data_IF_923560393348
#
_entry.id   IF_923560393348
#
_cell.length_a   1.000
_cell.length_b   1.000
_cell.length_c   1.000
_cell.angle_alpha   90.00
_cell.angle_beta   90.00
_cell.angle_gamma   90.00
#
_symmetry.space_group_name_H-M   'P 1'
#
loop_
_entity.id
_entity.type
_entity.pdbx_description
1 polymer ?
#
# COMPACT_ATOMS: atom_id res chain seq x y z
N UNK A 1 17.81 19.01 27.96
CA UNK A 1 16.71 20.29 28.17
C UNK A 1 15.35 19.03 28.34
N UNK A 2 14.54 19.51 29.55
CA UNK A 2 13.49 18.52 30.11
C UNK A 2 11.79 19.36 29.21
N UNK A 3 11.81 18.33 28.34
CA UNK A 3 10.24 19.17 27.17
C UNK A 3 9.11 18.30 28.50
N UNK A 4 8.24 19.51 27.85
CA UNK A 4 7.17 19.54 29.41
C UNK A 4 5.68 18.58 28.48
N UNK A 5 5.17 17.66 29.31
CA UNK A 5 4.28 16.60 29.51
C UNK A 5 3.01 16.87 29.24
N UNK A 6 2.37 16.90 28.13
CA UNK A 6 0.45 17.02 28.21
C UNK A 6 0.18 15.72 28.67
N UNK A 7 -0.46 15.77 29.60
CA UNK A 7 -1.17 14.43 29.86
C UNK A 7 -2.44 14.66 29.13
N UNK A 8 -2.81 13.38 28.19
CA UNK A 8 -4.25 13.13 27.68
C UNK A 8 -4.24 11.63 28.61
N UNK A 9 -5.21 11.93 28.97
CA UNK A 9 -5.99 10.88 30.28
C UNK A 9 -6.85 9.70 29.33
N UNK A 10 -6.68 8.84 28.80
CA UNK A 10 -7.58 7.96 28.56
C UNK A 10 -7.63 6.50 29.53
N UNK A 11 -9.11 6.40 30.09
CA UNK A 11 -9.39 5.62 31.13
C UNK A 11 -9.26 4.11 31.00
N UNK A 12 -8.87 3.68 31.45
CA UNK A 12 -8.42 1.87 31.56
C UNK A 12 -8.93 1.54 32.72
N UNK A 13 -9.40 0.59 32.36
CA UNK A 13 -10.94 0.01 33.29
C UNK A 13 -9.75 -1.63 33.71
N UNK A 14 -10.36 -1.68 34.79
CA UNK A 14 -9.52 -2.65 36.17
C UNK A 14 -9.87 -4.00 35.83
N UNK A 15 -8.69 -5.01 35.67
CA UNK A 15 -8.68 -6.35 36.09
C UNK A 15 -7.26 -6.58 37.05
N UNK A 16 -7.25 -6.87 38.42
CA UNK A 16 -6.27 -6.98 39.33
C UNK A 16 -5.11 -8.00 39.23
N UNK A 17 -4.07 -7.49 40.03
CA UNK A 17 -2.63 -7.90 40.08
C UNK A 17 -2.45 -9.11 40.91
N UNK A 18 -1.60 -9.99 39.39
CA UNK A 18 -1.02 -10.82 39.74
C UNK A 18 0.87 -10.42 39.37
N UNK A 19 1.59 -10.47 40.57
CA UNK A 19 2.78 -10.49 40.90
C UNK A 19 3.22 -11.47 40.18
N UNK A 20 3.65 -11.45 39.32
CA UNK A 20 4.69 -12.50 38.38
C UNK A 20 6.21 -11.52 38.80
N UNK A 21 7.37 -12.04 38.73
CA UNK A 21 8.15 -11.20 38.95
C UNK A 21 8.99 -11.03 37.82
N UNK A 22 8.25 -9.43 37.56
CA UNK A 22 8.99 -9.11 36.42
C UNK A 22 10.38 -8.54 36.59
N UNK A 23 11.51 -9.54 35.83
CA UNK A 23 12.28 -9.52 35.64
C UNK A 23 12.08 -8.70 33.79
N UNK A 24 11.98 -7.44 34.56
CA UNK A 24 12.74 -6.58 33.89
C UNK A 24 13.48 -6.55 32.53
N UNK A 25 13.57 -7.60 31.71
CA UNK A 25 14.50 -7.37 30.51
C UNK A 25 13.98 -6.39 29.86
N UNK A 26 15.32 -5.34 30.32
CA UNK A 26 15.28 -3.97 29.35
C UNK A 26 15.13 -4.05 28.21
N UNK A 27 14.02 -4.73 27.18
CA UNK A 27 14.12 -4.95 26.02
C UNK A 27 14.02 -3.67 24.74
N UNK A 28 14.88 -2.95 24.58
CA UNK A 28 14.60 -1.91 23.93
C UNK A 28 14.80 -2.07 22.60
N UNK A 29 13.45 -1.97 21.77
CA UNK A 29 13.52 -2.32 20.29
C UNK A 29 14.58 -1.84 19.71
N UNK A 30 15.31 -2.47 18.43
CA UNK A 30 16.36 -2.00 17.48
C UNK A 30 15.58 -2.72 16.01
N UNK A 31 15.94 -1.55 14.92
CA UNK A 31 15.61 -1.73 13.96
C UNK A 31 16.88 -2.85 12.86
N UNK A 32 18.32 -3.37 13.71
CA UNK A 32 19.01 -4.23 13.42
C UNK A 32 18.85 -5.38 13.44
N UNK A 33 17.49 -5.53 13.82
CA UNK A 33 16.95 -7.16 13.46
C UNK A 33 15.84 -7.51 12.60
N UNK A 34 16.16 -8.75 12.36
CA UNK A 34 15.18 -9.10 10.71
C UNK A 34 13.70 -8.94 11.29
N UNK A 35 13.12 -8.78 12.62
CA UNK A 35 11.75 -8.87 12.80
C UNK A 35 11.64 -7.07 13.29
N UNK A 36 12.23 -6.33 13.52
CA UNK A 36 12.62 -4.85 13.40
C UNK A 36 12.29 -4.06 12.00
N UNK A 37 11.88 -4.46 11.26
CA UNK A 37 11.48 -3.93 9.94
C UNK A 37 10.52 -4.92 9.66
N UNK A 38 9.17 -4.14 9.37
CA UNK A 38 7.57 -4.88 8.74
C UNK A 38 8.15 -5.54 7.49
N UNK A 39 7.17 -6.95 6.81
CA UNK A 39 7.24 -7.11 6.17
C UNK A 39 7.57 -6.34 4.53
N UNK A 40 8.15 -6.51 3.35
CA UNK A 40 8.12 -5.90 2.37
C UNK A 40 6.93 -5.61 1.67
N UNK A 41 5.60 -5.84 1.92
CA UNK A 41 4.74 -5.81 1.44
C UNK A 41 4.01 -4.02 2.70
N UNK A 42 4.72 -3.76 3.67
CA UNK A 42 4.26 -2.53 4.19
C UNK A 42 5.51 -1.68 3.92
N UNK A 43 5.14 -0.11 3.41
CA UNK A 43 5.93 0.88 3.48
C UNK A 43 5.16 1.72 4.92
N UNK A 44 6.18 2.51 5.24
CA UNK A 44 6.40 3.51 6.02
C UNK A 44 5.75 2.87 7.44
N UNK A 45 6.69 2.16 7.87
CA UNK A 45 6.70 1.00 8.26
C UNK A 45 7.58 1.31 9.94
N UNK A 46 8.29 2.42 10.08
CA UNK A 46 8.71 3.22 10.99
C UNK A 46 9.17 4.23 10.57
N UNK A 47 9.79 5.10 11.37
CA UNK A 47 10.43 6.90 11.45
C UNK A 47 12.12 5.80 11.20
N UNK A 48 12.80 6.98 10.31
CA UNK A 48 13.95 7.00 10.08
C UNK A 48 14.73 7.98 11.21
N UNK A 49 16.00 7.92 11.46
CA UNK A 49 16.92 8.63 12.09
C UNK A 49 17.07 9.73 11.73
N UNK A 50 17.62 10.89 12.20
CA UNK A 50 17.69 12.30 11.65
C UNK A 50 19.08 11.54 10.41
N UNK A 51 18.86 12.49 9.58
CA UNK A 51 19.79 12.57 8.37
C UNK A 51 19.61 11.25 7.07
N UNK A 52 18.67 10.43 7.70
CA UNK A 52 18.94 8.76 6.91
C UNK A 52 18.02 8.79 6.04
N UNK A 53 18.61 8.01 5.01
CA UNK A 53 17.86 8.07 3.47
C UNK A 53 17.82 6.39 3.14
N UNK A 54 16.10 6.59 3.10
CA UNK A 54 15.74 4.98 2.70
C UNK A 54 15.35 5.02 0.99
N UNK A 55 16.14 3.81 0.91
CA UNK A 55 15.78 4.05 -1.38
C UNK A 55 15.31 2.35 -1.19
N UNK A 56 13.97 2.54 -1.53
CA UNK A 56 13.39 1.40 -1.76
C UNK A 56 12.48 1.30 -3.50
N UNK A 57 13.12 -0.11 -4.25
CA UNK A 57 12.61 -0.20 -5.40
C UNK A 57 11.46 -1.93 -5.25
N UNK A 58 10.25 -1.50 -5.87
CA UNK A 58 9.42 -2.90 -5.69
C UNK A 58 9.05 -3.03 -7.39
N UNK A 59 9.09 -4.60 -7.23
CA UNK A 59 8.35 -4.74 -8.94
C UNK A 59 7.29 -6.07 -8.19
N UNK A 60 6.04 -5.79 -8.67
CA UNK A 60 5.31 -6.33 -8.68
C UNK A 60 4.14 -6.70 -9.84
N UNK A 61 4.04 -7.81 -10.49
CA UNK A 61 3.44 -8.37 -11.18
C UNK A 61 2.11 -9.19 -10.45
N UNK A 62 1.04 -8.90 -11.61
CA UNK A 62 -0.36 -9.15 -10.91
C UNK A 62 -1.26 -9.93 -12.61
N UNK A 63 -1.49 -11.20 -12.03
CA UNK A 63 -1.87 -12.49 -13.61
C UNK A 63 -3.77 -12.09 -12.94
N UNK A 64 -4.71 -12.14 -13.49
CA UNK A 64 -6.31 -12.48 -13.19
C UNK A 64 -6.73 -13.11 -14.87
N UNK A 65 -7.18 -14.27 -14.49
CA UNK A 65 -7.93 -15.04 -15.22
C UNK A 65 -9.51 -15.28 -14.84
N UNK A 66 -10.04 -15.69 -15.50
CA UNK A 66 -11.86 -16.36 -15.54
C UNK A 66 -12.73 -14.76 -14.72
N UNK A 67 -13.69 -15.56 -14.58
CA UNK A 67 -14.61 -15.01 -14.17
C UNK A 67 -15.48 -15.60 -13.02
N UNK A 68 -16.01 -14.55 -11.95
CA UNK A 68 -16.33 -15.11 -10.74
C UNK A 68 -17.42 -13.75 -10.62
N UNK A 69 -18.75 -14.71 -10.18
CA UNK A 69 -19.63 -13.83 -9.12
C UNK A 69 -20.13 -14.83 -7.31
N UNK A 70 -19.35 -13.88 -6.78
CA UNK A 70 -19.42 -14.94 -5.22
C UNK A 70 -18.50 -16.15 -5.65
N UNK A 71 -19.03 -17.19 -4.99
CA UNK A 71 -17.85 -18.53 -5.20
C UNK A 71 -18.03 -19.38 -6.30
N UNK A 72 -19.04 -18.92 -7.51
CA UNK A 72 -19.21 -19.39 -8.54
C UNK A 72 -18.64 -18.98 -9.54
N UNK A 73 -18.27 -19.59 -10.45
CA UNK A 73 -17.12 -19.53 -11.93
C UNK A 73 -18.32 -19.55 -13.24
N UNK A 74 -18.04 -18.62 -13.76
CA UNK A 74 -19.05 -18.32 -15.04
C UNK A 74 -17.90 -18.10 -16.02
N UNK A 75 -17.95 -19.16 -17.66
CA UNK A 75 -17.42 -19.24 -18.57
C UNK A 75 -18.06 -17.89 -19.21
N UNK A 76 -16.88 -17.39 -20.20
CA UNK A 76 -16.90 -16.15 -21.15
C UNK A 76 -18.23 -16.58 -21.71
N UNK A 77 -18.57 -17.72 -22.79
CA UNK A 77 -19.61 -17.86 -23.19
C UNK A 77 -21.05 -17.29 -22.49
N UNK A 78 -21.04 -17.81 -21.03
CA UNK A 78 -22.04 -17.44 -20.04
C UNK A 78 -22.06 -16.24 -20.27
N UNK A 79 -21.06 -15.16 -20.42
CA UNK A 79 -20.87 -14.17 -19.37
C UNK A 79 -21.51 -12.89 -20.54
N UNK A 80 -20.72 -13.56 -22.06
CA UNK A 80 -21.33 -12.86 -23.20
C UNK A 80 -22.85 -13.20 -23.63
N UNK A 81 -23.47 -14.47 -23.31
CA UNK A 81 -25.13 -14.34 -23.61
C UNK A 81 -25.44 -13.31 -22.56
N UNK A 82 -24.97 -12.36 -21.97
CA UNK A 82 -25.48 -11.28 -21.14
C UNK A 82 -24.49 -9.66 -21.36
N UNK A 83 -23.65 -9.47 -21.58
CA UNK A 83 -22.80 -8.50 -21.95
C UNK A 83 -22.05 -8.73 -23.29
N UNK A 84 -21.91 -7.28 -23.53
CA UNK A 84 -21.25 -7.24 -25.31
C UNK A 84 -19.75 -7.66 -25.32
N UNK A 85 -19.28 -7.37 -24.35
CA UNK A 85 -17.95 -8.06 -23.90
C UNK A 85 -17.41 -8.41 -22.69
N UNK A 86 -16.52 -9.19 -22.67
CA UNK A 86 -15.83 -9.72 -21.48
C UNK A 86 -14.37 -10.24 -21.41
N UNK A 87 -13.91 -9.67 -20.28
CA UNK A 87 -12.70 -9.56 -19.90
C UNK A 87 -11.93 -10.82 -19.58
N UNK A 88 -11.14 -11.40 -20.11
CA UNK A 88 -10.46 -13.00 -20.18
C UNK A 88 -9.61 -12.98 -18.94
N UNK A 89 -8.60 -12.17 -19.80
CA UNK A 89 -6.97 -11.92 -18.64
C UNK A 89 -6.88 -10.62 -18.67
N UNK A 90 -5.96 -10.15 -17.45
CA UNK A 90 -5.45 -9.19 -17.06
C UNK A 90 -3.93 -9.38 -16.47
N UNK A 91 -2.94 -8.59 -17.03
CA UNK A 91 -1.66 -9.01 -16.32
C UNK A 91 -1.25 -6.84 -16.14
N UNK A 92 -0.95 -6.92 -14.90
CA UNK A 92 -0.58 -5.51 -14.50
C UNK A 92 0.81 -5.55 -13.59
N UNK A 93 1.83 -5.07 -14.32
CA UNK A 93 3.05 -4.81 -14.11
C UNK A 93 3.08 -3.46 -12.98
N UNK A 94 3.54 -3.46 -12.29
CA UNK A 94 3.71 -2.18 -11.44
C UNK A 94 5.28 -1.75 -11.13
N UNK A 95 5.92 -0.79 -11.16
CA UNK A 95 7.33 -0.71 -10.91
C UNK A 95 6.92 0.46 -9.81
N UNK A 96 7.84 0.33 -8.10
CA UNK A 96 7.52 1.85 -7.47
C UNK A 96 8.84 2.05 -7.03
N UNK A 97 8.73 3.09 -6.38
CA UNK A 97 10.45 3.72 -6.22
C UNK A 97 9.75 4.20 -5.03
N UNK A 98 10.41 4.05 -4.07
CA UNK A 98 10.28 4.85 -2.78
C UNK A 98 11.29 5.52 -2.57
N UNK A 99 11.14 6.49 -1.64
CA UNK A 99 12.22 7.78 -1.07
C UNK A 99 12.12 7.92 0.17
N UNK A 100 12.75 7.63 1.23
CA UNK A 100 12.05 8.39 2.42
C UNK A 100 13.52 8.56 2.80
N UNK A 101 12.98 9.94 4.39
CA UNK A 101 13.78 10.83 4.33
C UNK A 101 13.84 11.14 5.90
N UNK A 102 14.95 11.02 6.90
CA UNK A 102 14.65 11.38 8.52
C UNK A 102 14.95 12.69 8.17
N UNK A 103 14.07 13.92 8.43
CA UNK A 103 14.18 15.02 8.90
C UNK A 103 14.79 15.11 10.80
N UNK A 104 14.70 14.53 11.57
CA UNK A 104 15.11 14.17 12.58
C UNK A 104 14.51 12.70 13.37
N UNK A 105 14.67 12.55 14.51
CA UNK A 105 14.37 11.12 14.98
C UNK A 105 13.15 10.99 15.17
N UNK A 106 12.40 12.13 15.30
CA UNK A 106 10.71 11.78 15.42
C UNK A 106 10.11 11.58 14.29
N UNK A 107 11.12 12.40 12.86
CA UNK A 107 10.24 12.75 11.70
C UNK A 107 10.73 12.22 10.84
N UNK A 108 9.70 11.46 9.44
CA UNK A 108 10.21 11.22 8.60
C UNK A 108 9.38 11.86 7.72
N UNK A 109 9.92 12.08 6.11
CA UNK A 109 9.04 12.06 4.88
C UNK A 109 9.58 11.12 3.75
N UNK A 110 8.08 10.90 3.43
CA UNK A 110 8.50 9.45 2.09
C UNK A 110 7.28 9.84 1.71
N UNK A 111 8.33 9.53 0.17
CA UNK A 111 7.56 10.12 -1.32
C UNK A 111 7.41 8.48 -2.28
N UNK A 112 6.46 8.04 -2.77
CA UNK A 112 6.08 6.88 -3.64
C UNK A 112 5.48 7.24 -5.02
N UNK A 113 7.09 6.78 -5.99
CA UNK A 113 6.88 7.59 -7.31
C UNK A 113 6.63 5.79 -8.45
N UNK A 114 5.25 5.97 -8.73
CA UNK A 114 5.09 4.68 -9.89
C UNK A 114 5.00 4.73 -11.38
N UNK A 115 5.23 3.57 -11.84
CA UNK A 115 4.82 3.00 -13.36
C UNK A 115 4.28 1.82 -13.50
N UNK A 116 3.19 1.98 -13.68
CA UNK A 116 1.91 0.58 -14.30
C UNK A 116 1.58 0.91 -15.34
N UNK A 117 1.95 -0.90 -16.04
CA UNK A 117 1.33 -1.20 -17.21
C UNK A 117 0.53 -2.07 -16.97
N UNK A 118 -0.42 -1.95 -17.67
CA UNK A 118 -1.26 -2.99 -17.49
C UNK A 118 -2.19 -3.62 -19.14
N UNK A 119 -2.08 -4.94 -19.01
CA UNK A 119 -2.71 -5.73 -20.49
C UNK A 119 -4.10 -6.33 -20.11
N UNK A 120 -4.79 -6.31 -20.61
CA UNK A 120 -5.96 -6.70 -21.08
C UNK A 120 -6.59 -7.44 -22.33
N UNK A 121 -7.01 -8.55 -22.19
CA UNK A 121 -7.45 -9.51 -23.25
C UNK A 121 -9.23 -9.16 -22.63
N UNK A 122 -10.01 -8.70 -23.91
CA UNK A 122 -11.24 -8.33 -24.39
C UNK A 122 -11.79 -9.13 -25.37
N UNK A 123 -12.54 -10.57 -25.01
CA UNK A 123 -13.64 -10.97 -26.08
C UNK A 123 -14.97 -10.65 -26.35
N UNK A 124 -15.48 -10.35 -27.78
CA UNK A 124 -16.63 -10.73 -27.62
C UNK A 124 -17.53 -12.03 -28.12
N UNK A 125 -19.10 -11.93 -28.63
CA UNK A 125 -19.18 -13.58 -29.54
C UNK A 125 -18.19 -13.31 -30.83
N UNK A 126 -17.45 -11.94 -31.65
CA UNK A 126 -17.40 -11.79 -32.62
C UNK A 126 -15.61 -11.60 -33.36
N UNK A 127 -15.20 -11.16 -31.97
CA UNK A 127 -13.84 -10.49 -32.02
C UNK A 127 -13.25 -10.55 -30.45
N UNK A 128 -12.05 -10.74 -30.63
CA UNK A 128 -10.70 -10.42 -29.42
C UNK A 128 -9.95 -9.21 -29.82
N UNK A 129 -9.92 -8.59 -28.93
CA UNK A 129 -9.21 -7.48 -28.85
C UNK A 129 -7.97 -7.95 -27.54
N UNK A 130 -6.54 -7.15 -27.69
CA UNK A 130 -5.57 -6.62 -26.21
C UNK A 130 -5.84 -5.24 -26.56
N UNK A 131 -5.97 -4.99 -25.03
CA UNK A 131 -5.78 -3.10 -24.93
C UNK A 131 -4.21 -3.32 -23.90
N UNK A 132 -3.77 -2.56 -23.85
CA UNK A 132 -2.60 -1.97 -23.51
C UNK A 132 -2.70 -0.38 -22.76
N UNK A 133 -1.95 -0.28 -21.98
CA UNK A 133 -2.07 1.28 -21.11
C UNK A 133 -0.70 1.11 -20.23
N UNK A 134 -0.17 2.07 -20.38
CA UNK A 134 1.53 2.36 -19.37
C UNK A 134 1.59 3.64 -19.16
N UNK A 135 1.82 4.54 -17.90
CA UNK A 135 2.03 5.54 -17.47
C UNK A 135 2.65 5.65 -15.74
N UNK A 136 2.82 6.90 -15.53
CA UNK A 136 3.30 7.21 -14.73
C UNK A 136 1.95 6.83 -13.59
N UNK A 137 2.20 6.19 -12.45
CA UNK A 137 1.24 5.95 -11.54
C UNK A 137 0.85 7.67 -10.28
N UNK A 138 -0.47 7.73 -9.71
CA UNK A 138 -0.41 8.62 -8.88
C UNK A 138 0.69 8.88 -7.88
N UNK A 139 1.44 9.35 -7.43
CA UNK A 139 2.83 10.00 -6.44
C UNK A 139 2.23 9.85 -5.14
N UNK A 140 2.83 8.68 -3.83
CA UNK A 140 1.62 9.03 -2.78
C UNK A 140 3.14 9.86 -1.85
N UNK A 141 2.99 11.00 -1.20
CA UNK A 141 3.91 11.48 0.09
C UNK A 141 3.14 11.36 1.11
N UNK A 142 4.17 11.05 1.74
CA UNK A 142 3.66 10.60 3.19
C UNK A 142 4.56 11.10 4.35
N UNK A 143 3.99 11.90 5.35
CA UNK A 143 4.83 11.87 6.84
C UNK A 143 4.52 11.58 7.74
N UNK A 144 5.56 10.79 8.50
CA UNK A 144 5.50 9.63 9.82
C UNK A 144 5.85 10.54 10.92
N UNK A 145 5.43 10.80 12.38
CA UNK A 145 5.60 11.17 13.16
C UNK A 145 5.44 10.34 14.59
N UNK A 146 6.60 10.03 15.12
CA UNK A 146 6.89 8.68 16.09
C UNK A 146 5.85 9.64 17.24
N UNK A 147 5.20 8.62 18.03
CA UNK A 147 4.39 9.47 19.20
C UNK A 147 4.94 8.32 20.33
N UNK A 148 5.62 7.32 20.18
CA UNK A 148 5.59 6.21 21.16
C UNK A 148 7.11 5.31 20.85
N UNK A 149 8.18 5.67 21.47
CA UNK A 149 9.24 4.80 21.66
C UNK A 149 9.76 4.71 22.91
N UNK A 150 9.33 3.00 23.44
CA UNK A 150 9.79 2.81 24.94
C UNK A 150 10.34 1.37 25.00
N UNK A 151 10.91 0.99 25.79
CA UNK A 151 11.14 -0.43 25.43
C UNK A 151 11.05 -1.37 24.28
N UNK A 152 10.21 -2.46 24.39
CA UNK A 152 9.93 -3.02 23.02
C UNK A 152 9.11 -2.62 22.80
N UNK A 153 8.57 -1.25 22.49
CA UNK A 153 7.05 -0.87 21.83
C UNK A 153 7.51 0.56 21.10
N UNK A 154 7.25 0.38 19.53
CA UNK A 154 6.77 1.88 19.01
C UNK A 154 5.80 1.44 18.32
N UNK A 155 5.36 2.88 18.30
CA UNK A 155 4.55 3.52 17.03
C UNK A 155 4.71 4.64 16.49
N UNK A 156 3.67 4.83 15.42
CA UNK A 156 4.00 6.34 14.48
C UNK A 156 2.89 6.45 14.45
N UNK A 157 2.37 7.77 13.89
CA UNK A 157 0.97 8.24 12.95
C UNK A 157 1.90 8.48 11.73
N UNK A 158 1.15 8.67 10.75
CA UNK A 158 1.44 9.17 9.25
C UNK A 158 -0.23 9.96 8.71
N UNK A 159 0.60 10.89 7.75
CA UNK A 159 -0.53 11.57 7.13
C UNK A 159 0.09 11.18 5.70
N UNK A 160 -0.75 10.87 4.72
CA UNK A 160 -0.51 10.99 3.12
C UNK A 160 -0.89 11.97 2.63
N UNK A 161 -0.68 12.55 1.34
CA UNK A 161 -1.60 12.71 0.35
C UNK A 161 -1.14 12.07 -0.54
N UNK A 162 -2.06 11.99 -1.92
CA UNK A 162 -1.68 11.11 -2.73
C UNK A 162 -2.20 12.38 -3.76
N UNK A 163 -1.39 12.80 -5.16
CA UNK A 163 -1.16 13.49 -5.82
C UNK A 163 -1.51 12.81 -7.53
N UNK A 164 -2.66 12.93 -8.22
CA UNK A 164 -2.74 12.21 -9.32
C UNK A 164 -2.04 12.77 -10.45
N UNK A 165 -0.92 12.02 -11.06
CA UNK A 165 -0.10 12.03 -11.98
C UNK A 165 -0.60 11.31 -13.24
N UNK A 166 -1.17 10.07 -12.48
CA UNK A 166 -1.68 9.08 -13.61
C UNK A 166 -2.72 9.60 -14.38
N UNK A 167 -2.41 9.26 -15.89
CA UNK A 167 -3.45 9.33 -16.70
C UNK A 167 -4.96 8.93 -16.57
N UNK A 168 -6.15 9.46 -16.77
CA UNK A 168 -7.52 9.09 -16.38
C UNK A 168 -8.37 8.67 -18.11
N UNK A 169 -7.54 9.03 -19.36
CA UNK A 169 -7.81 9.77 -20.35
C UNK A 169 -7.27 8.34 -21.32
N UNK A 170 -6.92 6.67 -21.00
CA UNK A 170 -6.54 6.18 -21.86
C UNK A 170 -7.54 5.80 -22.78
N UNK A 171 -7.02 5.93 -23.82
CA UNK A 171 -8.21 5.35 -25.16
C UNK A 171 -8.15 3.57 -25.77
N UNK A 172 -8.62 3.00 -26.24
CA UNK A 172 -8.14 1.84 -26.91
C UNK A 172 -9.03 1.14 -27.67
N UNK A 173 -8.87 0.12 -28.26
CA UNK A 173 -9.96 -0.43 -29.91
C UNK A 173 -10.70 -0.99 -28.77
N UNK A 174 -11.62 -1.38 -29.59
CA UNK A 174 -12.64 -2.46 -28.84
C UNK A 174 -12.98 -3.75 -29.72
N UNK A 175 -13.56 -4.90 -29.67
CA UNK A 175 -13.56 -5.76 -30.66
C UNK A 175 -14.09 -5.37 -31.68
N UNK A 176 -15.18 -4.40 -31.80
CA UNK A 176 -16.29 -3.72 -33.10
C UNK A 176 -15.25 -2.75 -33.69
N UNK A 177 -13.61 -2.57 -33.67
CA UNK A 177 -12.79 -1.71 -34.10
C UNK A 177 -13.12 -0.30 -34.26
N UNK A 178 -13.76 -0.21 -33.27
CA UNK A 178 -14.52 1.37 -32.45
C UNK A 178 -12.87 2.00 -31.55
N UNK A 179 -12.34 2.99 -31.53
CA UNK A 179 -11.47 3.60 -30.20
C UNK A 179 -12.58 4.83 -29.79
N UNK A 180 -12.75 4.13 -28.05
CA UNK A 180 -12.93 4.89 -26.98
C UNK A 180 -12.48 4.61 -25.66
N UNK A 181 -12.63 5.78 -24.81
CA UNK A 181 -12.28 5.86 -23.67
C UNK A 181 -12.30 4.50 -22.82
N UNK A 182 -11.14 4.00 -22.75
CA UNK A 182 -11.14 2.54 -21.64
C UNK A 182 -11.57 2.71 -20.11
N UNK A 183 -11.97 1.41 -19.66
CA UNK A 183 -13.28 1.38 -18.30
C UNK A 183 -12.00 1.65 -17.22
N UNK A 184 -12.18 2.21 -16.32
CA UNK A 184 -11.97 3.06 -14.86
C UNK A 184 -10.19 1.89 -14.42
N UNK A 185 -10.92 0.37 -14.83
CA UNK A 185 -10.01 -0.82 -14.33
C UNK A 185 -8.65 -0.58 -15.13
N UNK A 186 -8.55 0.23 -16.63
CA UNK A 186 -7.46 0.32 -17.32
C UNK A 186 -6.62 1.40 -17.29
N UNK A 187 -7.85 2.62 -16.91
CA UNK A 187 -7.11 3.83 -16.56
C UNK A 187 -5.87 3.60 -15.31
N UNK A 188 -5.13 4.45 -15.47
CA UNK A 188 -3.47 4.49 -14.45
C UNK A 188 -4.30 5.35 -13.51
N UNK A 189 -4.35 6.63 -13.40
CA UNK A 189 -4.17 7.44 -12.41
C UNK A 189 -5.88 7.54 -11.90
N UNK A 190 -6.21 8.25 -10.50
CA UNK A 190 -7.26 7.95 -10.08
C UNK A 190 -8.08 9.39 -10.16
N UNK A 191 -7.31 10.24 -11.17
CA UNK A 191 -7.53 11.85 -11.13
C UNK A 191 -8.12 12.72 -10.17
N UNK A 192 -7.98 12.00 -8.47
CA UNK A 192 -8.49 12.64 -7.70
C UNK A 192 -7.21 13.18 -6.54
N UNK A 193 -7.41 14.02 -5.92
CA UNK A 193 -6.50 14.30 -4.77
C UNK A 193 -7.22 13.46 -3.26
N UNK A 194 -6.04 12.86 -2.96
CA UNK A 194 -6.91 11.78 -1.15
C UNK A 194 -6.06 12.17 -0.43
N UNK A 195 -6.52 12.03 1.14
CA UNK A 195 -5.36 12.37 1.72
C UNK A 195 -5.88 10.79 2.72
N UNK A 196 -4.60 10.29 3.40
CA UNK A 196 -3.86 9.01 3.76
C UNK A 196 -3.74 8.90 5.05
N UNK A 197 -4.53 9.14 6.16
CA UNK A 197 -4.11 9.18 7.73
C UNK A 197 -4.14 7.66 7.94
N UNK A 198 -2.95 7.33 8.73
CA UNK A 198 -2.76 5.85 9.53
C UNK A 198 -2.05 5.82 10.36
N UNK A 199 -1.94 4.78 11.45
CA UNK A 199 -0.77 4.40 12.05
C UNK A 199 -0.46 3.15 12.31
N UNK A 200 0.63 3.16 12.86
CA UNK A 200 1.59 1.74 12.66
C UNK A 200 2.09 1.54 14.34
N UNK A 201 1.69 0.37 14.95
CA UNK A 201 1.99 -0.26 15.88
C UNK A 201 3.10 -1.75 16.05
N UNK A 202 4.28 -1.68 16.47
CA UNK A 202 5.00 -2.63 16.52
C UNK A 202 5.55 -2.82 18.21
N UNK A 203 5.51 -4.00 18.05
CA UNK A 203 6.19 -4.64 19.63
C UNK A 203 6.96 -6.12 19.31
N UNK A 204 8.26 -5.90 19.90
CA UNK A 204 9.24 -6.68 19.84
C UNK A 204 9.93 -7.60 21.03
N UNK A 205 9.81 -9.28 21.03
CA UNK A 205 9.81 -10.01 22.15
C UNK A 205 11.42 -10.32 21.96
N UNK A 206 11.78 -11.38 23.14
CA UNK A 206 13.00 -12.18 22.71
C UNK A 206 12.69 -13.53 22.44
N UNK A 207 10.74 -14.24 22.14
CA UNK A 207 10.76 -15.70 21.96
C UNK A 207 10.03 -15.15 20.80
N UNK A 208 10.70 -14.89 19.67
CA UNK A 208 10.19 -14.96 18.26
C UNK A 208 8.71 -14.90 17.84
N UNK A 209 8.07 -14.09 17.78
CA UNK A 209 6.11 -14.36 16.96
C UNK A 209 6.31 -14.97 15.98
N UNK A 210 5.56 -16.29 16.35
CA UNK A 210 4.76 -17.40 15.13
C UNK A 210 3.66 -16.57 14.95
#
# INVERSE_FOLDING_TARGET
>A
MRKPRLLVLALVGLVGPLAAPAAAQEHQWTSDRPDGVAPVGIIADRTLAAGALEVGYRFSNMDAEGIKSGPDRFSEAQVLGIFDFVPVSRSIDTHVLTLGYGLNDDVTVMANLGWISKRRETASQEAFVIQETSDIADAKVDVLWDVWERGPYRAHVQLGAVVPLGSVEETGFFPDNSEAPLPYDMQIGTGSWALVPGAVAATQNENGTV
#
